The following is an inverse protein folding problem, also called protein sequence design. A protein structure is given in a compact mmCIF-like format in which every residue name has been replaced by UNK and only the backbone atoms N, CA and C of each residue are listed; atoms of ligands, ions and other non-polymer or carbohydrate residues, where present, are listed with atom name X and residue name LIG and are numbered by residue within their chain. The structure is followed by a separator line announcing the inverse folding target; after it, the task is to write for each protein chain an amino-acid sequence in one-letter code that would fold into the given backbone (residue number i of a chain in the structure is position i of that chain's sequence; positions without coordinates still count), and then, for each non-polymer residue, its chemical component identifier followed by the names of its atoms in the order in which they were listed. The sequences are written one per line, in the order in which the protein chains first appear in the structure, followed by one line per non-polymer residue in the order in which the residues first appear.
data_IF_272819653428
#
_entry.id   IF_272819653428
#
_cell.length_a   1.000
_cell.length_b   1.000
_cell.length_c   1.000
_cell.angle_alpha   90.00
_cell.angle_beta   90.00
_cell.angle_gamma   90.00
#
_symmetry.space_group_name_H-M   'P 1'
#
loop_
_entity.id
_entity.type
_entity.pdbx_description
1 polymer ?
#
# COMPACT_ATOMS: atom_id res chain seq x y z
N UNK A 1 -16.05 -19.67 4.71
CA UNK A 1 -14.57 -18.20 4.85
C UNK A 1 -15.23 -16.93 4.49
N UNK A 2 -14.52 -16.48 6.09
CA UNK A 2 -15.15 -15.31 6.27
C UNK A 2 -13.91 -13.90 4.86
N UNK A 3 -14.84 -13.54 3.93
CA UNK A 3 -13.65 -12.74 3.10
C UNK A 3 -13.79 -11.33 4.28
N UNK A 4 -12.23 -10.92 4.08
CA UNK A 4 -12.22 -9.59 4.29
C UNK A 4 -11.26 -8.52 3.40
N UNK A 5 -11.63 -7.40 2.85
CA UNK A 5 -10.85 -6.86 1.70
C UNK A 5 -11.09 -5.26 2.39
N UNK A 6 -10.43 -4.92 4.04
CA UNK A 6 -10.40 -3.66 4.15
C UNK A 6 -9.89 -2.45 3.52
N UNK A 7 -8.77 -2.65 2.24
CA UNK A 7 -7.79 -1.97 1.46
C UNK A 7 -8.32 -2.17 0.78
N UNK A 8 -9.42 -2.40 -0.12
CA UNK A 8 -9.93 -2.85 -1.46
C UNK A 8 -10.21 -1.73 -2.22
N UNK A 9 -9.96 -1.67 -3.22
CA UNK A 9 -10.20 -0.15 -4.12
C UNK A 9 -10.55 -1.38 -5.79
N UNK A 10 -10.96 0.08 -6.41
CA UNK A 10 -11.38 -0.02 -7.73
C UNK A 10 -11.09 0.63 -8.41
N UNK A 11 -11.16 0.66 -9.90
CA UNK A 11 -9.90 1.80 -11.08
C UNK A 11 -11.52 1.45 -11.92
N UNK A 12 -11.86 2.24 -12.73
CA UNK A 12 -12.64 2.31 -13.96
C UNK A 12 -11.99 2.06 -15.10
N UNK A 13 -11.03 1.07 -15.08
CA UNK A 13 -10.20 0.61 -16.35
C UNK A 13 -9.91 -1.23 -15.86
N UNK A 14 -9.96 -1.91 -17.31
CA UNK A 14 -9.40 -3.11 -16.76
C UNK A 14 -8.21 -3.39 -17.52
N UNK A 15 -7.80 -1.73 -18.26
CA UNK A 15 -6.42 -1.60 -18.75
C UNK A 15 -4.80 -1.66 -17.88
N UNK A 16 -4.51 -2.97 -17.79
CA UNK A 16 -3.03 -3.01 -16.97
C UNK A 16 -2.26 -1.52 -17.40
N UNK A 17 -2.07 -1.20 -18.11
CA UNK A 17 -1.51 0.44 -18.76
C UNK A 17 -2.32 1.52 -18.36
N UNK A 18 -3.61 1.53 -17.98
CA UNK A 18 -4.14 2.57 -17.37
C UNK A 18 -3.97 2.44 -15.89
N UNK A 19 -4.23 1.21 -15.42
CA UNK A 19 -3.84 1.40 -14.06
C UNK A 19 -2.71 1.20 -13.71
N UNK A 20 -1.46 1.06 -14.54
CA UNK A 20 -0.04 1.64 -14.42
C UNK A 20 -0.13 3.30 -14.54
N UNK A 21 -0.70 4.05 -14.74
CA UNK A 21 -0.28 5.19 -15.41
C UNK A 21 -1.32 5.65 -14.08
N UNK A 22 -2.40 5.69 -13.67
CA UNK A 22 -2.98 5.94 -12.25
C UNK A 22 -1.90 5.41 -11.48
N UNK A 23 -1.58 4.53 -10.82
CA UNK A 23 -0.87 4.01 -9.80
C UNK A 23 0.90 4.98 -9.95
N UNK A 24 1.63 4.97 -10.79
CA UNK A 24 2.36 5.48 -11.35
C UNK A 24 2.30 7.59 -10.91
N UNK A 25 1.05 7.60 -11.11
CA UNK A 25 0.80 8.93 -10.58
C UNK A 25 0.95 9.36 -9.31
N UNK A 26 0.53 8.44 -8.58
CA UNK A 26 0.26 8.05 -6.94
C UNK A 26 2.13 8.17 -6.34
N UNK A 27 3.14 7.43 -7.26
CA UNK A 27 4.45 7.04 -6.77
C UNK A 27 5.10 7.78 -6.24
N UNK A 28 5.01 9.11 -6.67
CA UNK A 28 6.04 10.21 -6.18
C UNK A 28 5.11 10.77 -5.06
N UNK A 29 4.15 10.47 -4.77
CA UNK A 29 3.18 10.72 -2.93
C UNK A 29 4.20 9.81 -2.06
N UNK A 30 3.99 8.76 -2.54
CA UNK A 30 4.18 7.75 -1.39
C UNK A 30 5.05 7.62 -1.40
N UNK A 31 6.52 8.32 -2.30
CA UNK A 31 7.73 8.15 -2.26
C UNK A 31 8.23 9.15 -1.48
N UNK A 32 7.54 10.54 -1.45
CA UNK A 32 8.12 11.74 -0.62
C UNK A 32 7.55 11.06 0.58
N UNK A 33 6.59 10.57 1.20
CA UNK A 33 6.07 9.69 2.59
C UNK A 33 6.91 8.68 3.02
N UNK A 34 7.58 8.03 2.32
CA UNK A 34 8.18 7.21 2.82
C UNK A 34 9.67 7.75 3.05
N UNK A 35 9.84 8.70 2.06
CA UNK A 35 11.49 9.38 2.60
C UNK A 35 11.45 10.31 4.13
N UNK A 36 10.45 11.15 4.08
CA UNK A 36 10.01 11.59 5.51
C UNK A 36 10.24 10.43 6.58
N UNK A 37 9.39 9.57 6.64
CA UNK A 37 9.86 8.56 7.71
C UNK A 37 11.06 8.33 8.36
N UNK A 38 11.73 7.73 6.96
CA UNK A 38 13.07 7.69 7.15
C UNK A 38 14.04 8.93 7.86
N UNK A 39 13.81 9.81 6.92
CA UNK A 39 14.86 10.91 7.74
C UNK A 39 13.97 11.34 9.36
N UNK A 40 13.26 11.51 9.74
CA UNK A 40 12.32 11.67 10.94
C UNK A 40 13.10 10.58 11.61
N UNK A 41 13.54 9.28 11.25
CA UNK A 41 14.26 7.94 12.28
C UNK A 41 15.44 8.39 11.90
N UNK A 42 15.91 8.64 10.87
CA UNK A 42 17.80 9.20 11.35
C UNK A 42 17.65 9.75 12.00
N UNK A 43 17.24 11.25 12.04
CA UNK A 43 17.26 12.49 12.23
C UNK A 43 16.98 12.12 14.40
N UNK A 44 15.83 11.45 14.43
CA UNK A 44 15.52 10.69 15.73
C UNK A 44 16.68 9.94 16.61
N UNK A 45 17.68 9.13 15.91
CA UNK A 45 18.58 8.31 16.20
C UNK A 45 19.83 9.08 16.15
N UNK A 46 20.09 10.08 15.63
CA UNK A 46 20.76 10.98 15.37
C UNK A 46 21.26 12.07 17.01
N UNK A 47 19.84 12.61 16.96
CA UNK A 47 19.21 13.07 18.28
C UNK A 47 20.08 12.53 19.67
N UNK A 48 19.90 10.98 19.97
CA UNK A 48 20.45 10.29 20.67
C UNK A 48 21.49 9.18 20.89
N UNK A 49 22.81 10.45 19.90
CA UNK A 49 24.13 10.03 19.88
C UNK A 49 25.01 8.94 19.05
N UNK A 50 23.73 8.90 17.89
CA UNK A 50 24.07 7.63 16.62
C UNK A 50 24.63 8.52 15.55
N UNK A 51 25.60 8.32 14.88
CA UNK A 51 26.36 8.78 13.70
C UNK A 51 25.24 8.23 12.70
N UNK A 52 24.96 9.63 11.47
CA UNK A 52 24.02 9.10 10.28
C UNK A 52 24.26 7.89 9.83
N UNK A 53 25.37 7.62 9.30
CA UNK A 53 25.89 5.95 8.83
C UNK A 53 25.57 4.59 10.21
N UNK A 54 25.05 5.07 11.67
CA UNK A 54 24.70 4.29 11.91
C UNK A 54 22.92 3.59 12.46
N UNK A 55 22.86 5.24 11.99
CA UNK A 55 21.65 5.08 12.08
C UNK A 55 20.57 4.65 10.96
N UNK A 56 21.36 4.62 9.70
CA UNK A 56 21.21 4.22 8.09
C UNK A 56 21.25 2.40 8.79
N UNK A 57 22.29 1.93 8.93
CA UNK A 57 22.48 0.52 9.54
C UNK A 57 21.16 0.18 10.14
N UNK A 58 20.96 0.60 11.63
CA UNK A 58 19.79 0.47 12.41
C UNK A 58 18.67 0.78 11.20
N UNK A 59 18.14 1.37 10.08
CA UNK A 59 17.20 1.00 9.56
C UNK A 59 17.06 -0.14 8.40
N UNK A 60 18.24 -0.44 8.23
CA UNK A 60 18.33 -1.48 6.97
C UNK A 60 18.35 -2.51 7.93
N UNK A 61 18.77 -2.59 8.95
CA UNK A 61 18.23 -4.29 9.98
C UNK A 61 17.01 -4.05 10.34
N UNK A 62 16.17 -3.08 10.39
CA UNK A 62 15.72 -2.95 11.10
C UNK A 62 14.04 -3.79 9.73
N UNK A 63 14.98 -3.24 8.41
CA UNK A 63 13.27 -3.86 7.53
C UNK A 63 14.14 -5.21 7.11
N UNK A 64 15.07 -5.70 7.43
CA UNK A 64 15.66 -6.66 6.98
C UNK A 64 14.86 -7.80 8.20
N UNK A 65 15.11 -7.51 9.44
CA UNK A 65 14.10 -8.29 10.28
C UNK A 65 12.59 -8.25 10.41
N UNK A 66 11.87 -7.03 9.67
CA UNK A 66 10.43 -6.88 9.49
C UNK A 66 10.74 -8.10 7.84
N UNK A 67 11.19 -8.27 6.72
CA UNK A 67 11.07 -9.59 5.89
C UNK A 67 11.68 -11.09 6.31
N UNK A 68 12.31 -11.03 7.54
CA UNK A 68 12.44 -12.04 8.11
C UNK A 68 11.25 -12.75 8.89
N UNK A 69 11.16 -12.35 9.76
CA UNK A 69 10.24 -12.51 10.58
C UNK A 69 8.81 -12.40 10.41
N UNK A 70 7.98 -11.80 9.37
CA UNK A 70 6.53 -11.35 9.03
C UNK A 70 6.11 -10.34 10.39
N UNK A 71 7.57 -10.30 10.99
CA UNK A 71 6.49 -9.18 12.29
C UNK A 71 7.23 -7.48 11.86
N UNK A 72 5.62 -6.78 11.40
CA UNK A 72 5.42 -5.54 11.08
C UNK A 72 6.05 -4.17 12.29
N UNK A 73 6.80 -3.33 11.93
CA UNK A 73 7.04 -2.17 12.64
C UNK A 73 6.69 -0.51 11.93
N UNK A 74 5.42 -0.59 12.16
CA UNK A 74 5.35 0.66 11.44
C UNK A 74 6.21 1.91 11.21
N UNK A 75 7.06 2.14 12.27
CA UNK A 75 7.75 3.44 12.06
C UNK A 75 9.34 3.37 11.03
N UNK A 76 9.06 1.88 10.60
CA UNK A 76 10.27 1.41 9.72
C UNK A 76 9.47 0.78 8.28
N UNK A 77 8.76 0.54 8.60
CA UNK A 77 7.74 -0.52 7.41
C UNK A 77 7.43 0.62 6.54
N UNK A 78 8.14 1.06 5.38
CA UNK A 78 7.50 1.92 4.43
C UNK A 78 6.67 1.10 3.30
N UNK A 79 6.35 -0.17 3.28
CA UNK A 79 6.18 -0.95 2.50
C UNK A 79 4.67 -0.22 2.00
N UNK A 80 4.33 -0.43 0.98
CA UNK A 80 3.21 0.15 0.04
C UNK A 80 3.05 -0.47 -1.58
N UNK A 81 2.24 -1.74 -1.48
CA UNK A 81 1.91 -2.67 -2.18
C UNK A 81 0.43 -2.50 -2.90
N UNK A 82 0.68 -2.54 -4.24
CA UNK A 82 -0.56 -2.48 -4.89
C UNK A 82 -0.75 -4.04 -5.57
N UNK A 83 -1.92 -4.47 -5.83
CA UNK A 83 -2.45 -6.03 -5.71
C UNK A 83 -3.32 -5.48 -7.07
N UNK A 84 -3.74 -5.71 -8.05
CA UNK A 84 -4.42 -5.61 -9.42
C UNK A 84 -5.16 -6.91 -9.92
N UNK A 85 -6.39 -7.01 -9.75
CA UNK A 85 -7.13 -8.13 -10.15
C UNK A 85 -8.16 -7.43 -11.19
N UNK A 86 -8.13 -8.03 -12.83
CA UNK A 86 -9.14 -7.99 -13.97
C UNK A 86 -10.57 -8.45 -13.20
N UNK A 87 -11.58 -7.61 -13.46
CA UNK A 87 -12.89 -7.62 -13.21
C UNK A 87 -13.91 -7.34 -14.03
N UNK A 88 -14.64 -8.28 -15.14
CA UNK A 88 -15.73 -7.54 -15.94
C UNK A 88 -15.68 -6.17 -16.29
N UNK A 89 -14.47 -5.47 -16.61
CA UNK A 89 -14.01 -4.07 -17.20
C UNK A 89 -13.50 -3.24 -16.26
N UNK A 90 -13.38 -3.95 -15.29
CA UNK A 90 -12.81 -2.91 -14.21
C UNK A 90 -11.60 -3.67 -13.54
N UNK A 91 -11.04 -2.71 -12.73
CA UNK A 91 -9.96 -3.49 -11.89
C UNK A 91 -10.29 -3.12 -10.45
N UNK A 92 -10.21 -4.23 -9.59
CA UNK A 92 -10.34 -4.50 -8.55
C UNK A 92 -8.67 -4.29 -8.30
N UNK A 93 -8.44 -4.16 -6.89
CA UNK A 93 -6.84 -3.85 -6.23
C UNK A 93 -7.11 -3.92 -4.74
N UNK A 94 -6.10 -4.11 -3.74
CA UNK A 94 -6.07 -4.60 -2.22
C UNK A 94 -4.65 -3.87 -2.33
N UNK A 95 -4.59 -2.78 -1.40
CA UNK A 95 -3.76 -2.58 -0.93
C UNK A 95 -2.78 -3.09 -0.13
N UNK A 96 -1.67 -3.39 0.26
CA UNK A 96 -0.96 -3.76 1.38
C UNK A 96 0.35 -2.54 2.34
N UNK A 97 -0.52 -2.07 2.85
CA UNK A 97 0.31 -0.99 3.98
C UNK A 97 0.06 -1.04 5.55
N UNK A 98 1.09 -0.54 6.02
CA UNK A 98 1.11 -0.29 7.38
C UNK A 98 0.76 1.43 8.15
N UNK A 99 0.00 1.99 7.14
CA UNK A 99 0.34 3.73 6.80
C UNK A 99 -1.24 3.60 6.57
N UNK A 100 -2.26 3.79 7.13
CA UNK A 100 -3.61 3.72 7.16
C UNK A 100 -4.10 5.39 6.56
N UNK A 101 -3.36 6.29 6.59
CA UNK A 101 -3.58 7.62 6.14
C UNK A 101 -3.05 7.67 4.84
N UNK A 102 -2.05 6.39 4.32
CA UNK A 102 -1.36 6.31 2.95
C UNK A 102 -2.31 5.73 2.04
N UNK A 103 -2.94 4.93 2.72
CA UNK A 103 -4.39 4.06 2.22
C UNK A 103 -5.68 5.06 1.64
N UNK A 104 -5.54 6.07 2.67
CA UNK A 104 -7.09 6.66 2.45
C UNK A 104 -6.56 8.23 1.34
N UNK A 105 -4.88 8.31 1.30
CA UNK A 105 -4.51 9.38 0.29
C UNK A 105 -4.29 8.31 -1.50
N UNK A 106 -4.45 7.38 -0.73
CA UNK A 106 -4.79 6.43 -2.33
C UNK A 106 -6.15 6.60 -2.55
N UNK A 107 -6.71 6.21 -2.07
CA UNK A 107 -8.35 6.22 -1.91
C UNK A 107 -9.47 7.91 -2.43
N UNK A 108 -8.53 9.05 -2.48
CA UNK A 108 -8.62 10.05 -2.86
C UNK A 108 -8.18 10.50 -4.21
N UNK A 109 -7.28 9.67 -4.70
CA UNK A 109 -6.24 10.10 -5.60
C UNK A 109 -7.74 9.87 -7.43
N UNK A 110 -6.68 10.41 -8.03
CA UNK A 110 -7.90 10.34 -9.38
C UNK A 110 -7.69 9.12 -9.67
N UNK A 111 -9.17 9.24 -10.57
CA UNK A 111 -9.30 7.44 -10.80
C UNK A 111 -9.63 6.15 -9.67
N UNK A 112 -9.20 6.06 -8.65
CA UNK A 112 -9.16 5.72 -7.46
C UNK A 112 -10.47 5.64 -6.61
N UNK A 113 -11.28 4.37 -6.04
CA UNK A 113 -12.43 4.17 -5.51
C UNK A 113 -12.12 3.81 -4.63
N UNK A 114 -12.45 3.83 -3.26
CA UNK A 114 -12.99 2.91 -1.81
C UNK A 114 -14.17 1.91 -2.12
N UNK A 115 -13.37 0.49 -2.46
CA UNK A 115 -14.40 -0.20 -2.77
C UNK A 115 -13.89 -2.31 -2.38
N UNK A 116 -13.51 -1.56 -0.76
CA UNK A 116 -13.62 -2.70 0.45
C UNK A 116 -14.98 -3.63 0.73
N UNK A 117 -14.28 -5.00 1.25
CA UNK A 117 -16.00 -5.40 1.15
C UNK A 117 -15.44 -6.76 2.39
N UNK A 118 -16.82 -6.77 3.47
CA UNK A 118 -15.81 -7.61 4.39
C UNK A 118 -17.94 -8.49 4.62
N UNK A 119 -18.05 -9.56 4.88
CA UNK A 119 -18.97 -10.63 5.46
C UNK A 119 -19.37 -10.97 6.59
N UNK A 120 -18.59 -10.69 7.70
CA UNK A 120 -18.98 -10.85 8.94
C UNK A 120 -19.34 -9.10 10.65
N UNK A 121 -19.47 -8.52 9.23
CA UNK A 121 -20.15 -7.50 10.28
C UNK A 121 -21.36 -7.20 9.98
N UNK A 122 -22.35 -6.64 10.64
CA UNK A 122 -23.76 -6.32 10.38
C UNK A 122 -23.60 -5.27 9.81
N UNK A 123 -22.88 -4.42 10.10
CA UNK A 123 -22.50 -2.78 10.06
C UNK A 123 -21.83 -2.63 8.62
N UNK A 124 -22.54 -1.88 7.49
CA UNK A 124 -22.44 -1.52 6.28
C UNK A 124 -21.75 0.05 6.49
N UNK A 125 -21.08 0.00 5.55
CA UNK A 125 -19.87 1.60 6.02
C UNK A 125 -20.84 2.62 5.43
N UNK A 126 -20.51 3.60 6.19
CA UNK A 126 -21.30 5.21 6.12
C UNK A 126 -21.52 5.35 4.46
N UNK A 127 -23.03 5.77 4.10
CA UNK A 127 -23.12 6.15 2.73
C UNK A 127 -23.22 4.85 1.98
N UNK A 128 -23.35 3.69 2.34
CA UNK A 128 -23.14 2.82 1.42
C UNK A 128 -24.43 1.65 1.47
N UNK A 129 -25.04 1.60 0.25
CA UNK A 129 -26.52 0.64 0.43
C UNK A 129 -26.57 -0.54 0.48
N UNK A 130 -27.33 -1.69 1.10
CA UNK A 130 -27.32 -2.77 0.54
C UNK A 130 -26.66 -3.26 -0.86
N UNK A 131 -27.57 -2.59 -1.76
CA UNK A 131 -27.61 -2.93 -3.09
C UNK A 131 -25.99 -2.93 -3.72
N UNK A 132 -25.48 -1.57 -3.37
CA UNK A 132 -23.82 -1.43 -3.33
C UNK A 132 -23.25 -2.12 -2.75
N UNK A 133 -23.56 -2.89 -1.38
CA UNK A 133 -22.65 -3.90 -0.91
C UNK A 133 -22.69 -5.46 -1.55
N UNK A 134 -23.88 -5.66 -1.82
CA UNK A 134 -24.25 -6.91 -2.53
C UNK A 134 -23.34 -6.84 -3.95
N UNK A 135 -23.50 -5.63 -4.82
CA UNK A 135 -22.47 -5.51 -5.99
C UNK A 135 -21.38 -5.56 -5.62
N UNK A 136 -21.06 -5.15 -4.30
CA UNK A 136 -18.94 -5.57 -4.20
C UNK A 136 -18.69 -6.95 -3.77
N UNK A 137 -19.49 -7.75 -3.17
CA UNK A 137 -19.71 -8.91 -2.41
C UNK A 137 -19.27 -9.30 -4.39
N UNK A 138 -20.72 -9.59 -4.97
CA UNK A 138 -20.16 -9.94 -6.42
C UNK A 138 -19.15 -9.79 -7.20
N UNK A 139 -18.85 -8.17 -6.80
CA UNK A 139 -17.24 -7.99 -7.71
C UNK A 139 -16.34 -8.39 -7.11
N UNK A 140 -15.84 -8.79 -6.28
CA UNK A 140 -15.01 -9.65 -5.40
C UNK A 140 -15.04 -11.52 -5.47
N UNK A 141 -16.25 -11.76 -5.77
CA UNK A 141 -16.23 -13.00 -6.26
C UNK A 141 -15.64 -13.78 -7.01
N UNK A 142 -14.80 -12.75 -7.74
CA UNK A 142 -13.87 -13.38 -8.49
C UNK A 142 -12.60 -14.43 -7.37
N UNK A 143 -12.03 -13.56 -6.45
CA UNK A 143 -11.40 -14.39 -5.17
C UNK A 143 -11.29 -16.12 -5.13
N UNK A 144 -10.44 -16.63 -5.61
CA UNK A 144 -10.69 -18.31 -4.76
C UNK A 144 -10.55 -18.51 -4.01
N UNK A 145 -10.59 -19.12 -2.84
CA UNK A 145 -9.69 -18.67 -1.17
C UNK A 145 -8.22 -18.74 -0.75
N UNK A 146 -7.60 -18.71 -2.18
CA UNK A 146 -6.37 -18.67 -1.93
C UNK A 146 -5.91 -17.13 -1.85
N UNK A 147 -4.42 -16.82 -1.14
CA UNK A 147 -4.52 -15.51 -0.95
C UNK A 147 -4.19 -14.44 -2.22
N UNK A 148 -4.84 -13.44 -1.95
CA UNK A 148 -4.75 -11.94 -3.02
C UNK A 148 -3.52 -11.90 -3.75
N UNK A 149 -3.09 -11.63 -2.86
CA UNK A 149 -1.36 -11.83 -3.19
C UNK A 149 -0.41 -12.73 -4.54
N UNK A 150 -1.50 -13.77 -4.65
CA UNK A 150 -0.94 -14.91 -5.40
C UNK A 150 -2.35 -15.28 -6.59
N UNK A 151 -3.00 -13.93 -6.90
CA UNK A 151 -4.14 -13.86 -7.46
C UNK A 151 -4.27 -13.02 -8.90
N UNK A 152 -3.28 -11.78 -8.14
CA UNK A 152 -3.53 -10.69 -9.14
C UNK A 152 -1.92 -10.13 -9.78
N UNK A 153 -1.72 -9.44 -10.38
CA UNK A 153 -0.38 -8.45 -10.14
C UNK A 153 -0.45 -7.57 -9.69
N UNK A 154 1.02 -7.71 -8.79
CA UNK A 154 1.84 -6.73 -7.20
C UNK A 154 2.31 -5.69 -8.59
N UNK A 155 2.14 -4.66 -7.75
CA UNK A 155 3.24 -3.83 -8.06
C UNK A 155 3.45 -2.84 -6.49
N UNK A 156 4.62 -2.96 -6.08
CA UNK A 156 5.50 -2.37 -5.54
C UNK A 156 5.88 -0.36 -5.46
N UNK A 157 5.48 0.15 -4.84
CA UNK A 157 5.23 2.01 -5.00
C UNK A 157 6.37 2.29 -4.27
N UNK A 158 7.07 1.40 -3.03
CA UNK A 158 7.74 2.28 -2.76
C UNK A 158 9.21 0.98 -3.16
N UNK A 159 10.61 1.34 -3.31
CA UNK A 159 11.63 0.38 -3.50
C UNK A 159 11.79 -0.28 -2.26
N UNK A 160 12.38 -1.75 -2.24
CA UNK A 160 12.55 -2.45 -1.40
C UNK A 160 14.04 -2.62 -0.95
N UNK A 161 14.51 -1.39 -1.47
CA UNK A 161 16.31 -0.75 -1.57
C UNK A 161 15.96 0.37 -0.42
N UNK A 162 14.96 1.29 -1.47
CA UNK A 162 15.03 3.00 -0.49
C UNK A 162 14.15 2.69 0.94
N UNK A 163 13.71 4.08 1.37
CA UNK A 163 14.44 5.47 0.72
C UNK A 163 15.83 5.62 0.83
N UNK A 164 16.74 6.06 0.23
CA UNK A 164 18.18 6.79 -0.05
C UNK A 164 18.04 7.64 0.94
N UNK A 165 19.36 7.83 1.83
CA UNK A 165 19.93 8.88 2.34
C UNK A 165 19.32 9.99 1.48
N UNK A 166 19.58 10.93 2.19
CA UNK A 166 19.17 13.00 1.90
C UNK A 166 20.21 13.15 0.77
N UNK A 167 21.69 12.49 1.01
CA UNK A 167 22.52 13.01 0.37
C UNK A 167 23.00 12.55 -0.98
N UNK A 168 22.11 11.45 -1.10
CA UNK A 168 22.80 10.21 -2.17
C UNK A 168 20.93 10.50 -3.33
N UNK A 169 19.81 11.49 -2.94
CA UNK A 169 18.65 11.39 -3.58
C UNK A 169 18.86 12.69 -4.27
N UNK A 170 19.53 14.10 -3.87
CA UNK A 170 20.22 14.95 -4.33
C UNK A 170 20.90 15.13 -5.52
N UNK A 171 21.72 13.73 -5.31
CA UNK A 171 22.60 13.46 -6.89
C UNK A 171 21.89 12.76 -8.08
N UNK A 172 20.83 12.19 -7.55
CA UNK A 172 20.39 11.12 -8.50
C UNK A 172 18.97 12.53 -9.12
N UNK A 173 18.02 13.36 -8.36
CA UNK A 173 17.33 14.42 -9.20
C UNK A 173 18.06 15.53 -10.18
#
# INVERSE_FOLDING_TARGET
MSTKIYQGFRLATDSLAEANRIINGFRPWVTEQSEKLFDTFIENLTKKGDSAAEAHNKWQDYREQIRKTGRRVPPVDTDFNVVLIPSGGVMLGVVYTEHPDWYAAWCVHEGVEEFGYWDNDDTLPDGVDEAQWEARKQAWSVLTGAPVCMQGFSIELVSPHGPLAKPWREKLA
#
